data_IF_315752240976
#
_entry.id   IF_315752240976
#
_cell.length_a   1.000
_cell.length_b   1.000
_cell.length_c   1.000
_cell.angle_alpha   90.00
_cell.angle_beta   90.00
_cell.angle_gamma   90.00
#
_symmetry.space_group_name_H-M   'P 1'
#
loop_
_entity.id
_entity.type
_entity.pdbx_description
1 polymer ?
#
# COMPACT_ATOMS: atom_id res chain seq x y z
N UNK A 1 -8.07 -28.16 -34.21
CA UNK A 1 -9.23 -28.48 -33.05
C UNK A 1 -9.54 -27.52 -32.70
N UNK A 2 -11.06 -27.31 -32.90
CA UNK A 2 -11.40 -26.04 -32.11
C UNK A 2 -11.75 -26.12 -30.73
N UNK A 3 -10.72 -25.51 -30.16
CA UNK A 3 -10.55 -25.14 -28.45
C UNK A 3 -11.57 -24.36 -28.18
N UNK A 4 -12.64 -24.79 -27.70
CA UNK A 4 -13.80 -24.33 -27.54
C UNK A 4 -13.17 -24.07 -25.65
N UNK A 5 -13.33 -22.72 -25.72
CA UNK A 5 -12.98 -22.50 -23.89
C UNK A 5 -14.02 -22.60 -23.39
N UNK A 6 -13.80 -23.49 -21.94
CA UNK A 6 -14.92 -23.60 -21.53
C UNK A 6 -15.67 -22.30 -20.79
N UNK A 7 -16.89 -22.48 -20.80
CA UNK A 7 -18.44 -21.51 -20.49
C UNK A 7 -18.02 -20.59 -19.35
N UNK A 8 -17.04 -20.96 -18.59
CA UNK A 8 -16.59 -20.37 -17.34
C UNK A 8 -15.44 -19.13 -17.48
N UNK A 9 -14.56 -19.87 -18.74
CA UNK A 9 -13.36 -19.04 -19.22
C UNK A 9 -14.12 -17.36 -19.99
N UNK A 10 -15.17 -18.30 -20.64
CA UNK A 10 -15.76 -17.00 -21.41
C UNK A 10 -16.76 -16.04 -20.47
N UNK A 11 -17.25 -16.58 -19.68
CA UNK A 11 -17.80 -16.06 -18.60
C UNK A 11 -17.10 -14.80 -17.28
N UNK A 12 -15.91 -15.31 -17.14
CA UNK A 12 -14.72 -14.61 -16.76
C UNK A 12 -14.20 -13.69 -17.60
N UNK A 13 -14.15 -14.13 -18.69
CA UNK A 13 -13.24 -12.94 -19.91
C UNK A 13 -14.30 -11.97 -20.22
N UNK A 14 -15.93 -11.99 -19.79
CA UNK A 14 -16.88 -10.80 -19.99
C UNK A 14 -16.57 -9.77 -18.61
N UNK A 15 -16.30 -11.10 -17.11
CA UNK A 15 -16.50 -10.03 -15.99
C UNK A 15 -15.02 -9.20 -16.17
N UNK A 16 -14.21 -9.37 -16.73
CA UNK A 16 -12.74 -8.92 -16.68
C UNK A 16 -13.06 -7.69 -17.66
N UNK A 17 -13.73 -7.53 -18.88
CA UNK A 17 -14.00 -6.40 -19.87
C UNK A 17 -14.90 -5.59 -19.08
N UNK A 18 -16.03 -5.90 -18.58
CA UNK A 18 -16.73 -5.10 -17.56
C UNK A 18 -16.20 -4.29 -17.01
N UNK A 19 -14.90 -4.96 -15.81
CA UNK A 19 -14.26 -4.56 -14.60
C UNK A 19 -13.39 -3.11 -15.22
N UNK A 20 -12.32 -3.95 -16.55
CA UNK A 20 -11.96 -2.91 -17.26
C UNK A 20 -12.60 -1.70 -18.16
N UNK A 21 -14.09 -1.68 -18.08
CA UNK A 21 -14.34 -0.32 -18.98
C UNK A 21 -15.08 0.50 -17.59
N UNK A 22 -15.43 -0.53 -16.22
CA UNK A 22 -15.65 0.30 -14.97
C UNK A 22 -14.75 1.40 -14.68
N UNK A 23 -13.56 0.56 -14.57
CA UNK A 23 -12.06 1.21 -14.46
C UNK A 23 -12.08 2.50 -15.14
N UNK A 24 -12.20 2.68 -16.02
CA UNK A 24 -12.46 4.01 -16.82
C UNK A 24 -13.37 5.34 -16.00
N UNK A 25 -14.28 4.96 -15.76
CA UNK A 25 -14.99 5.78 -14.39
C UNK A 25 -14.51 5.90 -12.88
N UNK A 26 -14.36 7.36 -12.65
CA UNK A 26 -13.86 8.08 -11.55
C UNK A 26 -14.66 7.25 -10.29
N UNK A 27 -15.60 7.42 -10.48
CA UNK A 27 -16.33 6.92 -9.09
C UNK A 27 -16.09 5.53 -8.57
N UNK A 28 -16.32 4.61 -9.93
CA UNK A 28 -15.73 3.41 -9.70
C UNK A 28 -14.58 2.95 -9.49
N UNK A 29 -13.37 4.13 -9.24
CA UNK A 29 -11.99 3.80 -8.79
C UNK A 29 -12.14 4.25 -7.49
N UNK A 30 -12.74 5.23 -7.20
CA UNK A 30 -12.55 5.48 -6.17
C UNK A 30 -13.51 5.02 -5.13
N UNK A 31 -14.63 4.30 -5.28
CA UNK A 31 -15.21 2.66 -4.68
C UNK A 31 -14.12 1.71 -4.58
N UNK A 32 -13.30 1.53 -5.58
CA UNK A 32 -12.48 0.09 -5.29
C UNK A 32 -11.43 0.67 -3.95
N UNK A 33 -10.81 1.95 -4.35
CA UNK A 33 -10.11 2.25 -3.01
C UNK A 33 -10.10 2.54 -1.76
N UNK A 34 -11.59 2.94 -1.74
CA UNK A 34 -12.27 3.19 -0.10
C UNK A 34 -12.74 1.39 -0.10
N UNK A 35 -12.88 0.24 -0.61
CA UNK A 35 -12.71 -1.14 -0.70
C UNK A 35 -11.50 -1.76 -0.03
N UNK A 36 -10.13 -1.13 -0.57
CA UNK A 36 -9.17 -1.46 -0.58
C UNK A 36 -8.43 -1.26 0.80
N UNK A 37 -9.23 -0.24 1.27
CA UNK A 37 -8.43 0.45 2.45
C UNK A 37 -9.12 0.01 3.75
N UNK A 38 -10.38 -1.25 3.67
CA UNK A 38 -11.25 -1.55 4.62
C UNK A 38 -9.75 -2.84 5.17
N UNK A 39 -10.17 -2.40 6.23
CA UNK A 39 -9.47 -4.25 6.91
C UNK A 39 -10.40 -5.29 6.42
N UNK A 40 -9.62 -5.63 5.62
CA UNK A 40 -10.39 -7.00 4.39
C UNK A 40 -8.90 -7.94 4.67
N UNK A 41 -9.35 -9.65 4.04
CA UNK A 41 -8.72 -10.50 4.14
C UNK A 41 -7.91 -10.16 2.50
N UNK A 42 -8.82 -9.52 1.35
CA UNK A 42 -8.70 -9.88 -0.04
C UNK A 42 -9.38 -8.45 -0.36
N UNK A 43 -8.75 -7.74 -1.66
CA UNK A 43 -9.63 -6.49 -2.15
C UNK A 43 -9.73 -7.35 -3.48
N UNK A 44 -10.75 -6.15 -3.89
CA UNK A 44 -11.62 -6.66 -5.43
C UNK A 44 -9.81 -6.73 -6.33
N UNK A 45 -8.79 -5.55 -6.53
CA UNK A 45 -7.27 -5.89 -7.40
C UNK A 45 -6.77 -7.36 -6.93
N UNK A 46 -7.03 -7.85 -5.85
CA UNK A 46 -6.51 -8.89 -5.80
C UNK A 46 -6.74 -10.52 -6.68
N UNK A 47 -8.54 -10.46 -6.56
CA UNK A 47 -9.46 -11.10 -7.13
C UNK A 47 -9.43 -10.89 -8.32
N UNK A 48 -9.07 -10.07 -9.02
CA UNK A 48 -9.37 -9.44 -10.56
C UNK A 48 -7.79 -10.06 -11.06
N UNK A 49 -6.88 -9.89 -10.71
CA UNK A 49 -5.51 -10.45 -10.82
C UNK A 49 -5.15 -11.83 -10.56
N UNK A 50 -5.87 -12.46 -9.93
CA UNK A 50 -6.23 -14.39 -9.85
C UNK A 50 -7.14 -14.23 -10.59
N UNK A 51 -7.96 -14.06 -11.01
CA UNK A 51 -9.12 -14.34 -12.16
C UNK A 51 -8.27 -14.43 -13.72
N UNK A 52 -7.54 -13.13 -13.82
CA UNK A 52 -6.46 -13.20 -14.96
C UNK A 52 -5.73 -14.09 -15.34
N UNK A 53 -5.53 -14.66 -14.11
CA UNK A 53 -4.38 -15.62 -14.03
C UNK A 53 -4.80 -16.89 -14.21
N UNK A 54 -6.58 -17.36 -13.75
CA UNK A 54 -6.88 -18.45 -14.29
C UNK A 54 -7.08 -18.43 -15.75
N UNK A 55 -8.03 -17.41 -16.36
CA UNK A 55 -8.23 -16.94 -17.58
C UNK A 55 -7.07 -17.50 -18.55
N UNK A 56 -6.02 -17.03 -18.54
CA UNK A 56 -4.44 -16.89 -18.78
C UNK A 56 -4.09 -18.55 -19.23
N UNK A 57 -4.58 -19.09 -18.16
CA UNK A 57 -4.02 -20.54 -18.01
C UNK A 57 -5.08 -21.22 -18.78
N UNK A 58 -6.36 -20.97 -18.55
CA UNK A 58 -6.85 -21.85 -19.46
C UNK A 58 -6.81 -21.48 -20.90
N UNK A 59 -6.29 -20.24 -21.27
CA UNK A 59 -6.03 -20.17 -22.83
C UNK A 59 -4.84 -20.25 -23.03
N UNK A 60 -4.48 -21.47 -22.36
CA UNK A 60 -3.36 -22.38 -22.76
C UNK A 60 -1.64 -21.47 -22.11
N UNK A 61 -1.70 -20.13 -21.68
CA UNK A 61 -0.91 -19.47 -21.07
C UNK A 61 0.31 -20.70 -19.64
N UNK A 62 1.09 -20.55 -19.98
CA UNK A 62 2.22 -20.60 -19.13
C UNK A 62 2.34 -20.20 -17.70
N UNK A 63 1.20 -19.74 -16.96
CA UNK A 63 0.85 -19.15 -16.34
C UNK A 63 0.69 -19.83 -14.60
N UNK A 64 1.31 -18.88 -13.49
CA UNK A 64 0.95 -20.28 -12.41
C UNK A 64 -0.12 -19.14 -11.52
N UNK A 65 -1.27 -19.75 -11.40
CA UNK A 65 -2.19 -18.85 -10.11
C UNK A 65 -2.18 -18.99 -9.12
N UNK A 66 -2.25 -17.64 -8.68
CA UNK A 66 -2.17 -17.53 -7.06
C UNK A 66 -3.01 -16.94 -6.98
N UNK A 67 -3.39 -17.33 -5.44
CA UNK A 67 -4.59 -17.05 -4.49
C UNK A 67 -4.82 -15.72 -4.19
N UNK A 68 -5.98 -15.34 -4.33
CA UNK A 68 -6.16 -13.68 -4.30
C UNK A 68 -5.61 -12.77 -2.88
N UNK A 69 -5.35 -13.81 -1.76
CA UNK A 69 -4.91 -13.72 -0.25
C UNK A 69 -3.40 -13.06 -0.61
N UNK A 70 -2.27 -13.86 -1.73
CA UNK A 70 -1.00 -13.94 -1.77
C UNK A 70 -0.88 -12.52 -2.68
N UNK A 71 -1.59 -12.33 -3.60
CA UNK A 71 -1.46 -10.85 -4.10
C UNK A 71 -1.70 -9.78 -3.09
N UNK A 72 -3.05 -10.20 -2.38
CA UNK A 72 -3.16 -9.37 -1.49
C UNK A 72 -1.81 -8.28 -0.12
N UNK A 73 -1.33 -9.91 0.07
CA UNK A 73 0.09 -9.87 0.86
C UNK A 73 1.17 -9.01 -0.08
N UNK A 74 1.05 -9.46 -1.23
CA UNK A 74 2.28 -9.30 -2.26
C UNK A 74 2.09 -7.38 -2.25
N UNK A 75 0.96 -7.00 -2.12
CA UNK A 75 0.26 -5.75 -2.78
C UNK A 75 0.33 -4.78 -1.69
N UNK A 76 0.50 -5.10 -0.78
CA UNK A 76 0.04 -4.63 0.72
C UNK A 76 1.71 -4.30 1.63
N UNK A 77 1.34 -3.18 2.65
CA UNK A 77 2.25 -3.44 3.59
C UNK A 77 2.04 -4.61 4.91
N UNK A 78 1.00 -4.97 4.92
CA UNK A 78 0.77 -6.12 5.69
C UNK A 78 1.49 -7.19 5.36
N UNK A 79 1.55 -7.40 4.27
CA UNK A 79 2.69 -8.58 3.90
C UNK A 79 4.42 -8.51 3.34
N UNK A 80 4.66 -7.15 3.74
CA UNK A 80 6.22 -7.13 3.84
C UNK A 80 6.93 -7.70 4.70
N UNK A 81 6.66 -8.89 5.32
CA UNK A 81 7.27 -9.99 5.74
C UNK A 81 7.44 -10.93 4.87
N UNK A 82 6.48 -11.23 3.96
CA UNK A 82 6.36 -12.18 2.78
C UNK A 82 7.18 -11.49 1.64
N UNK A 83 7.27 -10.16 1.46
CA UNK A 83 8.27 -9.55 0.43
C UNK A 83 9.68 -9.76 0.74
N UNK A 84 9.76 -9.59 1.72
CA UNK A 84 11.32 -9.53 2.48
C UNK A 84 11.61 -11.28 2.45
N UNK A 85 11.01 -12.55 2.67
CA UNK A 85 11.14 -13.54 2.59
C UNK A 85 12.10 -13.58 3.70
N UNK A 86 10.79 -13.16 5.11
CA UNK A 86 10.87 -13.01 6.65
C UNK A 86 12.75 -12.47 6.85
N UNK A 87 13.15 -11.54 6.15
CA UNK A 87 14.25 -10.15 6.79
C UNK A 87 13.51 -9.23 6.99
N UNK A 88 13.58 -8.83 8.23
CA UNK A 88 13.23 -7.95 8.95
C UNK A 88 13.49 -6.47 7.83
N UNK A 89 12.54 -5.69 7.69
CA UNK A 89 12.75 -4.29 7.05
C UNK A 89 14.00 -3.42 7.30
N UNK A 90 14.58 -3.09 6.21
CA UNK A 90 16.22 -2.34 7.03
C UNK A 90 15.40 -1.38 7.46
N UNK A 91 16.48 -1.16 8.50
CA UNK A 91 15.81 0.53 9.89
C UNK A 91 16.12 1.42 8.47
N UNK A 92 14.98 1.95 8.29
CA UNK A 92 15.22 3.54 7.71
C UNK A 92 16.22 4.34 8.48
N UNK A 93 16.91 4.78 7.46
CA UNK A 93 18.35 5.98 8.18
C UNK A 93 17.89 6.92 9.66
N UNK A 94 16.60 7.03 9.47
CA UNK A 94 16.21 8.25 10.23
C UNK A 94 15.63 7.48 11.87
N UNK A 95 15.55 5.77 11.50
CA UNK A 95 15.07 4.75 12.70
C UNK A 95 15.94 4.41 13.43
N UNK A 96 17.61 4.43 13.45
CA UNK A 96 18.31 4.82 14.04
C UNK A 96 18.49 5.76 14.87
N UNK A 97 17.62 6.37 16.22
CA UNK A 97 17.83 7.10 17.72
C UNK A 97 17.96 8.28 17.16
N UNK A 98 17.40 9.52 16.16
CA UNK A 98 17.13 10.07 15.90
C UNK A 98 16.39 10.93 17.20
N UNK A 99 16.73 11.15 17.98
CA UNK A 99 16.03 12.39 19.09
C UNK A 99 15.85 13.16 18.23
N UNK A 100 14.35 13.13 18.05
CA UNK A 100 13.48 14.29 17.45
C UNK A 100 13.22 15.13 17.52
N UNK A 101 14.14 16.25 17.41
CA UNK A 101 14.32 17.63 17.48
C UNK A 101 13.24 18.14 16.56
N UNK A 102 11.98 17.77 16.88
CA UNK A 102 10.83 18.20 15.87
C UNK A 102 10.96 19.38 15.94
N UNK A 103 10.65 20.59 15.22
CA UNK A 103 10.34 21.93 14.94
C UNK A 103 9.49 22.43 15.91
N UNK A 104 9.24 21.64 17.05
CA UNK A 104 8.48 22.48 18.39
C UNK A 104 9.70 22.08 19.30
N UNK A 105 10.35 21.12 19.45
CA UNK A 105 11.55 21.38 20.32
C UNK A 105 12.54 22.48 19.89
N UNK A 106 13.12 22.75 18.58
CA UNK A 106 13.43 23.44 18.06
C UNK A 106 13.02 25.05 18.71
N UNK A 107 11.55 25.31 18.50
CA UNK A 107 10.76 26.54 18.87
C UNK A 107 11.27 26.28 20.61
N UNK A 108 10.95 25.73 21.36
CA UNK A 108 10.80 25.45 22.96
C UNK A 108 12.72 25.64 23.07
N UNK A 109 13.51 25.32 22.35
CA UNK A 109 15.12 25.78 22.69
C UNK A 109 15.15 27.22 22.54
N UNK A 110 14.99 27.65 21.38
CA UNK A 110 14.81 29.21 20.61
C UNK A 110 14.01 29.97 21.79
N UNK A 111 12.95 29.89 22.58
CA UNK A 111 12.37 30.57 23.78
C UNK A 111 13.18 30.40 25.23
N UNK A 112 13.68 29.03 25.16
CA UNK A 112 14.19 29.41 26.48
C UNK A 112 15.50 29.85 26.66
N UNK A 113 16.29 29.82 24.97
CA UNK A 113 17.77 30.64 25.32
C UNK A 113 17.01 32.26 25.40
N UNK A 114 15.66 32.82 24.77
CA UNK A 114 15.64 34.26 24.92
C UNK A 114 15.65 34.54 26.51
N UNK A 115 14.86 33.60 27.12
CA UNK A 115 14.02 33.62 28.41
C UNK A 115 15.45 33.94 29.33
N UNK A 116 16.53 32.86 28.81
CA UNK A 116 18.06 33.09 29.57
C UNK A 116 18.71 34.53 29.26
N UNK A 117 18.96 34.92 28.21
CA UNK A 117 19.31 36.09 27.73
C UNK A 117 18.98 37.15 28.40
N UNK A 118 17.58 37.28 28.51
CA UNK A 118 16.06 38.63 28.65
C UNK A 118 17.04 38.61 30.73
N UNK A 119 16.85 37.02 30.97
CA UNK A 119 17.72 36.96 32.38
C UNK A 119 18.66 37.37 33.12
N UNK A 120 19.93 37.25 31.88
CA UNK A 120 21.43 37.75 32.07
C UNK A 120 20.93 39.63 31.92
N UNK A 121 20.36 40.07 31.14
CA UNK A 121 20.52 41.48 31.02
C UNK A 121 19.50 41.91 32.01
N UNK A 122 18.72 41.22 32.45
CA UNK A 122 18.15 41.96 33.96
C UNK A 122 19.24 41.71 35.21
N UNK A 123 19.73 40.85 35.23
CA UNK A 123 20.79 40.82 36.10
C UNK A 123 22.00 41.41 35.97
N UNK A 124 22.62 41.52 34.61
CA UNK A 124 23.83 42.67 34.81
C UNK A 124 23.67 44.56 34.46
N UNK A 125 22.20 44.64 34.06
CA UNK A 125 21.60 46.12 34.06
C UNK A 125 21.72 46.63 34.86
N UNK A 126 21.57 46.22 36.65
CA UNK A 126 20.98 46.52 37.88
C UNK A 126 22.55 46.81 38.35
#
# INVERSE_FOLDING_TARGET
MEENLEPEAIQALDVLDQHKRACQDRYYRQALKRESQKARYVDTSSKVNSLKQMVARDLGFKVTVQHPRLWYLLDTEVGGPMQNLGTPPTPRWDAQGQLGLSDKSLLLLFFFCLLLALLFFVIFEN
#
